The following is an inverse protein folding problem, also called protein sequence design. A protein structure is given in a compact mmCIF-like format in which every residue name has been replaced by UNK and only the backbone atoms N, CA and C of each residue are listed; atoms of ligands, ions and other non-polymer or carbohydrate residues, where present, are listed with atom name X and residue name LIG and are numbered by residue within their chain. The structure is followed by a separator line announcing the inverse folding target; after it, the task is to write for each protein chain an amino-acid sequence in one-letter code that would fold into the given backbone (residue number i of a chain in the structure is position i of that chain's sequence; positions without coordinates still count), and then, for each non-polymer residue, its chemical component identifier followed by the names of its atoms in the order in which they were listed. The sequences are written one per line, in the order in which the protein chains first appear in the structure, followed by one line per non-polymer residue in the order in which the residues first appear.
data_IF_381825510361
#
_entry.id   IF_381825510361
#
_cell.length_a   1.000
_cell.length_b   1.000
_cell.length_c   1.000
_cell.angle_alpha   90.00
_cell.angle_beta   90.00
_cell.angle_gamma   90.00
#
_symmetry.space_group_name_H-M   'P 1'
#
loop_
_entity.id
_entity.type
_entity.pdbx_description
1 polymer ?
#
# COMPACT_ATOMS: atom_id res chain seq x y z
N UNK A 1 -8.51 -4.88 16.09
CA UNK A 1 -7.53 -3.57 15.71
C UNK A 1 -7.72 -3.75 13.77
N UNK A 2 -8.49 -2.82 13.36
CA UNK A 2 -7.91 -2.87 11.63
C UNK A 2 -6.88 -2.38 11.08
N UNK A 3 -5.63 -3.29 10.88
CA UNK A 3 -4.38 -2.37 10.18
C UNK A 3 -5.05 -2.18 8.82
N UNK A 4 -4.39 -0.97 8.46
CA UNK A 4 -4.42 -0.89 7.43
C UNK A 4 -3.79 -1.52 5.91
N UNK A 5 -3.24 -2.74 6.40
CA UNK A 5 -2.72 -3.29 5.58
C UNK A 5 -4.19 -4.42 5.51
N UNK A 6 -4.50 -4.99 6.32
CA UNK A 6 -6.01 -5.71 5.96
C UNK A 6 -6.75 -4.94 5.66
N UNK A 7 -7.44 -4.26 5.71
CA UNK A 7 -8.43 -2.87 5.02
C UNK A 7 -7.82 -3.22 3.66
N UNK A 8 -6.90 -2.74 3.15
CA UNK A 8 -5.82 -2.70 1.96
C UNK A 8 -6.36 -4.23 0.76
N UNK A 9 -5.46 -4.79 1.88
CA UNK A 9 -5.96 -6.67 1.01
C UNK A 9 -6.88 -7.53 1.22
N UNK A 10 -8.49 -6.78 1.95
CA UNK A 10 -9.57 -6.84 1.28
C UNK A 10 -9.95 -6.16 0.37
N UNK A 11 -9.43 -5.16 -0.27
CA UNK A 11 -9.75 -3.75 -1.45
C UNK A 11 -9.20 -4.97 -2.53
N UNK A 12 -7.64 -4.92 -2.63
CA UNK A 12 -7.28 -5.98 -3.50
C UNK A 12 -8.29 -6.82 -3.95
N UNK A 13 -8.60 -8.00 -2.92
CA UNK A 13 -9.21 -9.18 -3.04
C UNK A 13 -10.76 -8.58 -3.87
N UNK A 14 -11.01 -7.40 -3.40
CA UNK A 14 -12.21 -7.75 -4.28
C UNK A 14 -12.22 -6.91 -5.78
N UNK A 15 -11.23 -6.30 -5.83
CA UNK A 15 -10.45 -5.68 -7.19
C UNK A 15 -9.85 -6.73 -8.43
N UNK A 16 -9.65 -7.84 -7.88
CA UNK A 16 -9.41 -8.83 -8.22
C UNK A 16 -10.36 -9.67 -8.47
N UNK A 17 -11.47 -9.80 -7.64
CA UNK A 17 -12.36 -10.19 -8.02
C UNK A 17 -13.32 -9.85 -9.18
N UNK A 18 -13.61 -8.61 -9.24
CA UNK A 18 -13.82 -7.52 -10.34
C UNK A 18 -13.37 -8.14 -11.85
N UNK A 19 -12.22 -7.85 -11.54
CA UNK A 19 -11.04 -7.97 -12.92
C UNK A 19 -11.69 -9.48 -13.36
N UNK A 20 -11.47 -10.21 -12.54
CA UNK A 20 -11.64 -11.93 -12.85
C UNK A 20 -13.51 -11.94 -13.92
N UNK A 21 -14.68 -11.26 -13.08
CA UNK A 21 -15.87 -10.80 -13.58
C UNK A 21 -15.53 -10.31 -15.25
N UNK A 22 -14.79 -9.73 -15.29
CA UNK A 22 -14.73 -8.50 -16.67
C UNK A 22 -13.75 -8.83 -17.86
N UNK A 23 -13.33 -10.65 -17.75
CA UNK A 23 -12.29 -11.58 -18.44
C UNK A 23 -11.00 -10.67 -18.46
N UNK A 24 -10.24 -10.26 -17.34
CA UNK A 24 -9.54 -9.36 -16.69
C UNK A 24 -9.18 -8.27 -17.84
N UNK A 25 -9.71 -7.69 -18.21
CA UNK A 25 -9.52 -5.97 -19.01
C UNK A 25 -9.57 -4.80 -18.29
N UNK A 26 -10.26 -5.07 -17.19
CA UNK A 26 -9.82 -3.73 -15.74
C UNK A 26 -8.65 -3.81 -15.59
N UNK A 27 -7.63 -4.42 -14.71
CA UNK A 27 -6.48 -4.66 -14.92
C UNK A 27 -5.65 -5.64 -15.58
N UNK A 28 -4.18 -5.46 -15.63
CA UNK A 28 -3.41 -6.63 -16.17
C UNK A 28 -2.79 -7.20 -15.04
N UNK A 29 -2.71 -8.56 -14.80
CA UNK A 29 -1.89 -9.75 -13.81
C UNK A 29 -0.96 -9.15 -13.43
N UNK A 30 0.08 -8.18 -13.79
CA UNK A 30 1.36 -7.35 -13.14
C UNK A 30 0.95 -6.58 -11.96
N UNK A 31 -0.14 -5.16 -12.55
CA UNK A 31 -0.36 -4.27 -11.91
C UNK A 31 -1.02 -4.74 -10.26
N UNK A 32 -1.50 -6.34 -10.63
CA UNK A 32 -2.43 -6.96 -9.60
C UNK A 32 -1.37 -7.40 -8.37
N UNK A 33 -0.27 -8.30 -9.12
CA UNK A 33 0.87 -8.62 -8.02
C UNK A 33 2.18 -7.77 -7.49
N UNK A 34 2.19 -6.15 -8.30
CA UNK A 34 2.47 -4.88 -7.59
C UNK A 34 1.76 -4.69 -6.06
N UNK A 35 0.63 -4.44 -6.42
CA UNK A 35 -0.18 -3.77 -5.63
C UNK A 35 -0.35 -5.17 -3.91
N UNK A 36 -0.40 -6.34 -4.33
CA UNK A 36 -0.04 -7.46 -3.63
C UNK A 36 1.85 -7.29 -2.45
N UNK A 37 2.61 -6.96 -3.76
CA UNK A 37 4.13 -7.06 -3.29
C UNK A 37 4.11 -5.59 -1.70
N UNK A 38 3.28 -4.78 -2.44
CA UNK A 38 3.30 -2.80 -1.87
C UNK A 38 2.77 -3.63 -0.20
N UNK A 39 1.29 -4.35 -0.59
CA UNK A 39 0.44 -4.43 0.97
C UNK A 39 0.96 -5.36 1.40
N UNK A 40 2.28 -6.25 1.42
CA UNK A 40 3.03 -7.19 1.94
C UNK A 40 4.46 -6.44 2.70
N UNK A 41 3.95 -5.74 1.92
CA UNK A 41 6.13 -4.79 2.16
C UNK A 41 5.53 -3.44 3.54
N UNK A 42 4.10 -3.10 3.13
CA UNK A 42 3.41 -1.92 3.97
C UNK A 42 3.48 -2.75 5.40
N UNK A 43 3.19 -3.79 5.43
CA UNK A 43 2.55 -4.60 6.51
C UNK A 43 3.67 -5.02 7.43
N UNK A 44 5.04 -5.60 6.69
CA UNK A 44 5.87 -5.55 7.53
C UNK A 44 6.81 -4.29 8.00
N UNK A 45 7.18 -3.38 7.70
CA UNK A 45 7.24 -2.43 7.73
C UNK A 45 6.49 -1.37 8.78
N UNK A 46 5.66 -1.47 9.11
CA UNK A 46 4.29 -1.24 9.38
C UNK A 46 4.43 -1.59 11.23
N UNK A 47 5.31 -2.99 11.09
CA UNK A 47 5.31 -4.19 12.02
C UNK A 47 6.71 -3.79 12.63
N UNK A 48 7.66 -3.40 11.75
CA UNK A 48 8.90 -2.78 12.30
C UNK A 48 9.02 -1.58 12.74
N UNK A 49 7.82 -0.57 12.86
CA UNK A 49 8.34 0.83 13.10
C UNK A 49 8.09 1.23 14.37
N UNK A 50 7.36 0.34 15.07
CA UNK A 50 7.08 0.02 16.73
C UNK A 50 8.28 0.04 17.42
N UNK A 51 8.94 -1.50 16.87
CA UNK A 51 10.22 -1.79 17.49
C UNK A 51 11.76 -0.94 17.30
N UNK A 52 11.59 0.09 15.94
CA UNK A 52 12.52 0.75 16.18
C UNK A 52 12.54 2.01 16.63
N UNK A 53 11.39 2.32 17.35
CA UNK A 53 10.40 3.19 17.78
C UNK A 53 11.10 3.25 19.57
N UNK A 54 10.57 1.94 20.01
CA UNK A 54 11.11 1.48 21.01
C UNK A 54 12.54 1.58 21.41
N UNK A 55 13.17 0.56 20.59
CA UNK A 55 14.94 0.91 20.91
C UNK A 55 14.56 2.57 21.00
N UNK A 56 15.06 3.40 19.97
CA UNK A 56 14.84 4.79 20.17
C UNK A 56 14.94 5.39 21.70
N UNK A 57 13.24 5.14 22.44
CA UNK A 57 12.99 5.59 23.74
C UNK A 57 13.68 4.80 24.86
N UNK A 58 14.36 3.87 24.51
CA UNK A 58 14.89 3.01 25.25
C UNK A 58 16.78 3.34 25.65
N UNK A 59 16.95 3.74 24.58
CA UNK A 59 18.18 4.14 24.56
C UNK A 59 18.75 5.14 24.86
N UNK A 60 19.32 5.16 25.92
CA UNK A 60 19.84 6.40 26.86
C UNK A 60 21.67 6.07 26.81
N UNK A 61 21.95 6.42 25.35
CA UNK A 61 23.43 6.87 24.89
C UNK A 61 23.99 8.35 25.10
N UNK A 62 24.84 8.92 25.27
CA UNK A 62 25.62 10.20 24.92
C UNK A 62 26.11 10.14 24.13
N UNK A 63 26.64 9.15 23.29
CA UNK A 63 27.03 8.68 21.82
C UNK A 63 26.32 9.21 20.80
N UNK A 64 26.65 10.45 19.73
CA UNK A 64 25.52 11.08 19.13
C UNK A 64 26.29 10.26 17.75
N UNK A 65 26.76 9.13 17.35
CA UNK A 65 26.92 8.30 16.34
C UNK A 65 25.72 7.27 16.58
N UNK A 66 25.60 6.67 17.80
CA UNK A 66 24.83 5.75 18.19
C UNK A 66 23.04 6.36 18.02
N UNK A 67 23.10 7.67 17.97
CA UNK A 67 21.60 8.57 18.35
C UNK A 67 21.44 8.34 16.85
N UNK A 68 22.50 8.72 15.83
CA UNK A 68 22.07 9.08 14.08
C UNK A 68 21.86 7.85 14.00
N UNK A 69 22.31 6.74 13.94
CA UNK A 69 22.56 5.79 13.33
C UNK A 69 21.00 4.75 13.70
N UNK A 70 20.40 5.23 15.00
CA UNK A 70 19.05 4.52 15.38
C UNK A 70 18.12 5.60 14.91
N UNK A 71 18.38 6.37 14.60
CA UNK A 71 17.18 7.85 14.14
C UNK A 71 17.27 7.39 12.26
N UNK A 72 18.27 7.38 11.57
CA UNK A 72 18.25 6.53 10.57
C UNK A 72 17.34 5.19 10.26
N UNK A 73 17.67 4.39 11.65
CA UNK A 73 16.94 3.24 11.08
C UNK A 73 14.93 3.62 10.77
N UNK A 74 14.92 4.71 11.83
CA UNK A 74 13.77 5.06 11.91
C UNK A 74 12.86 5.74 10.85
N UNK A 75 14.02 6.42 10.03
CA UNK A 75 13.79 7.30 8.70
C UNK A 75 13.55 6.27 7.59
N UNK A 76 14.53 5.91 7.58
CA UNK A 76 14.22 4.36 6.54
C UNK A 76 12.72 3.74 6.62
N UNK A 77 12.72 3.38 7.83
CA UNK A 77 11.34 2.36 7.70
C UNK A 77 10.31 3.16 7.12
N UNK A 78 10.08 4.61 7.80
CA UNK A 78 9.23 5.47 7.77
C UNK A 78 9.17 5.94 6.12
N UNK A 79 10.25 6.31 5.50
CA UNK A 79 10.71 6.44 4.31
C UNK A 79 9.64 5.54 2.96
N UNK A 80 10.18 4.21 3.34
CA UNK A 80 9.56 3.04 2.84
C UNK A 80 7.90 2.82 2.99
N UNK A 81 7.78 3.26 4.14
CA UNK A 81 5.74 3.42 4.57
C UNK A 81 5.77 4.03 3.58
N UNK A 82 5.88 5.78 3.22
CA UNK A 82 5.57 6.57 2.48
C UNK A 82 5.27 6.29 0.98
N UNK A 83 6.00 5.42 0.66
CA UNK A 83 6.46 5.40 -0.90
C UNK A 83 5.49 4.28 -1.11
N UNK A 84 5.52 2.87 -0.21
CA UNK A 84 4.30 2.05 -0.42
C UNK A 84 3.14 2.57 -0.73
N UNK A 85 2.62 3.33 0.38
CA UNK A 85 1.41 4.02 0.26
C UNK A 85 1.34 4.83 -0.78
N UNK A 86 2.07 5.47 -1.46
CA UNK A 86 1.95 6.31 -2.83
C UNK A 86 1.82 5.10 -3.93
N UNK A 87 2.34 4.38 -4.05
CA UNK A 87 2.28 3.59 -4.99
C UNK A 87 1.17 2.97 -4.88
N UNK A 88 0.59 2.17 -3.48
CA UNK A 88 -0.75 1.73 -3.97
C UNK A 88 -2.03 3.06 -3.91
N UNK A 89 -1.77 3.88 -3.47
CA UNK A 89 -2.69 4.89 -3.79
C UNK A 89 -2.77 5.51 -5.30
N UNK A 90 -1.59 5.57 -6.06
CA UNK A 90 -1.28 5.93 -7.38
C UNK A 90 -2.53 4.35 -8.57
N UNK A 91 -1.91 2.95 -8.03
CA UNK A 91 -2.69 2.19 -8.15
C UNK A 91 -4.05 2.03 -8.28
N UNK A 92 -4.56 2.56 -6.97
CA UNK A 92 -5.92 2.60 -6.44
C UNK A 92 -6.69 3.72 -7.52
N UNK A 93 -6.05 4.81 -7.88
CA UNK A 93 -6.54 5.71 -8.35
C UNK A 93 -6.71 5.23 -9.98
N UNK A 94 -5.91 5.12 -10.60
CA UNK A 94 -5.79 4.36 -11.96
C UNK A 94 -6.97 3.59 -12.18
N UNK A 95 -6.53 2.67 -11.13
CA UNK A 95 -8.00 1.54 -11.42
C UNK A 95 -9.35 1.93 -11.15
N UNK A 96 -9.16 2.57 -10.68
CA UNK A 96 -10.83 3.72 -10.49
C UNK A 96 -10.62 3.77 -11.59
N UNK A 97 -10.16 4.91 -12.48
CA UNK A 97 -10.39 5.10 -13.73
C UNK A 97 -10.59 4.60 -15.14
N UNK A 98 -9.56 2.99 -14.76
CA UNK A 98 -9.88 2.16 -16.14
C UNK A 98 -11.85 1.27 -15.88
N UNK A 99 -11.92 1.01 -14.30
CA UNK A 99 -13.36 0.71 -13.98
C UNK A 99 -14.76 1.74 -14.53
N UNK A 100 -14.15 3.22 -14.56
CA UNK A 100 -14.91 3.85 -15.22
C UNK A 100 -15.49 3.75 -16.34
N UNK A 101 -13.94 3.76 -17.37
CA UNK A 101 -14.17 3.71 -18.64
C UNK A 101 -14.38 2.41 -19.23
N UNK A 102 -14.40 1.24 -18.84
CA UNK A 102 -14.99 0.33 -18.99
C UNK A 102 -16.47 0.24 -18.28
N UNK A 103 -16.84 0.71 -17.74
CA UNK A 103 -18.58 0.78 -17.02
C UNK A 103 -19.25 1.43 -18.35
N UNK A 104 -18.48 2.83 -18.62
CA UNK A 104 -19.44 3.12 -19.72
C UNK A 104 -19.23 2.66 -21.18
N UNK A 105 -18.41 1.74 -21.50
CA UNK A 105 -18.11 1.20 -22.87
C UNK A 105 -19.30 0.06 -22.61
N UNK A 106 -19.55 -0.58 -21.58
CA UNK A 106 -20.18 -1.82 -21.25
C UNK A 106 -22.17 -0.77 -21.25
N UNK A 107 -22.53 -0.17 -20.85
CA UNK A 107 -23.28 0.23 -19.96
C UNK A 107 -23.92 1.86 -20.97
N UNK A 108 -23.35 2.52 -21.08
CA UNK A 108 -23.48 3.73 -22.53
C UNK A 108 -23.57 5.15 -21.46
N UNK A 109 -23.41 5.10 -19.83
CA UNK A 109 -23.38 5.92 -18.57
C UNK A 109 -22.19 5.95 -17.64
N UNK A 110 -22.35 7.34 -16.84
CA UNK A 110 -21.28 7.15 -16.32
C UNK A 110 -21.17 7.26 -15.17
N UNK A 111 -20.28 6.87 -14.08
CA UNK A 111 -20.63 6.33 -12.61
C UNK A 111 -21.28 7.54 -12.15
N UNK A 112 -22.71 7.00 -10.98
CA UNK A 112 -23.54 7.47 -10.47
C UNK A 112 -24.92 8.01 -11.01
N UNK A 113 -25.23 7.93 -12.44
CA UNK A 113 -26.41 7.89 -13.29
C UNK A 113 -26.76 7.18 -13.42
#
# INVERSE_FOLDING_TARGET
MTTLSKDLEKVITELKRINEVHDNKLFTPSSLEEVDENSADLESELNRLPLALDKLEKYKTKDAEELVDLFMEVYADLTYIIDNVSETKEFLVSSFSNMEDVYKEETGKNFGE
#
